data_IF_260917607653
#
_entry.id   IF_260917607653
#
_cell.length_a   1.000
_cell.length_b   1.000
_cell.length_c   1.000
_cell.angle_alpha   90.00
_cell.angle_beta   90.00
_cell.angle_gamma   90.00
#
_symmetry.space_group_name_H-M   'P 1'
#
loop_
_entity.id
_entity.type
_entity.pdbx_description
1 polymer ?
#
# COMPACT_ATOMS: atom_id res chain seq x y z
N UNK A 1 3.00 -23.25 -6.44
CA UNK A 1 1.11 -23.04 -6.00
C UNK A 1 1.71 -22.36 -4.63
N UNK A 2 1.74 -20.75 -4.20
CA UNK A 2 1.59 -19.92 -3.35
C UNK A 2 1.21 -18.68 -3.19
N UNK A 3 0.06 -18.54 -4.14
CA UNK A 3 -0.51 -17.17 -4.18
C UNK A 3 -0.78 -16.04 -2.88
N UNK A 4 0.59 -15.64 -2.86
CA UNK A 4 0.43 -14.78 -1.86
C UNK A 4 -0.91 -13.91 -2.21
N UNK A 5 -2.09 -13.69 -1.60
CA UNK A 5 -2.85 -12.66 -2.07
C UNK A 5 -2.75 -11.39 -2.37
N UNK A 6 -2.87 -10.56 -3.40
CA UNK A 6 -2.75 -9.52 -3.08
C UNK A 6 -3.24 -8.07 -2.35
N UNK A 7 -3.11 -7.28 -1.94
CA UNK A 7 -4.44 -6.76 -1.15
C UNK A 7 -5.70 -6.55 -1.59
N UNK A 8 -5.83 -6.06 -3.13
CA UNK A 8 -7.17 -6.15 -4.11
C UNK A 8 -7.31 -7.66 -3.75
N UNK A 9 -6.73 -8.50 -3.56
CA UNK A 9 -7.26 -10.25 -3.64
C UNK A 9 -7.96 -10.05 -1.56
N UNK A 10 -7.41 -9.72 -0.81
CA UNK A 10 -7.78 -9.48 0.29
C UNK A 10 -8.97 -8.52 0.43
N UNK A 11 -9.27 -7.71 0.02
CA UNK A 11 -10.51 -6.48 -0.22
C UNK A 11 -11.71 -7.20 -0.74
N UNK A 12 -11.25 -8.15 -1.75
CA UNK A 12 -12.23 -9.18 -2.69
C UNK A 12 -12.89 -10.09 -1.31
N UNK A 13 -11.85 -10.81 -0.66
CA UNK A 13 -12.24 -12.19 0.54
C UNK A 13 -12.64 -11.26 1.74
N UNK A 14 -12.82 -9.86 2.18
CA UNK A 14 -13.38 -9.04 2.71
C UNK A 14 -12.26 -9.16 4.29
N UNK A 15 -11.26 -9.62 3.58
CA UNK A 15 -10.39 -10.02 5.24
C UNK A 15 -9.38 -8.45 5.10
N UNK A 16 -9.72 -7.22 4.39
CA UNK A 16 -8.79 -5.89 4.47
C UNK A 16 -10.68 -5.19 3.73
N UNK A 17 -10.34 -3.60 4.58
CA UNK A 17 -11.41 -2.87 4.13
C UNK A 17 -10.72 -1.44 3.50
N UNK A 18 -11.31 -0.83 2.67
CA UNK A 18 -11.13 -0.23 1.75
C UNK A 18 -10.33 1.39 2.67
N UNK A 19 -11.04 1.42 4.07
CA UNK A 19 -10.88 2.51 5.18
C UNK A 19 -9.33 1.87 5.26
N UNK A 20 -8.99 0.67 5.88
CA UNK A 20 -7.35 0.80 6.32
C UNK A 20 -6.54 0.65 4.87
N UNK A 21 -6.86 0.40 3.55
CA UNK A 21 -5.68 0.78 3.00
C UNK A 21 -5.80 2.25 2.77
N UNK A 22 -6.61 3.22 2.77
CA UNK A 22 -7.11 4.81 3.26
C UNK A 22 -5.87 4.58 3.99
N UNK A 23 -6.13 4.20 5.24
CA UNK A 23 -5.20 4.30 6.90
C UNK A 23 -3.55 4.58 6.27
N UNK A 24 -3.44 3.21 5.72
CA UNK A 24 -2.16 2.69 5.06
C UNK A 24 -1.21 3.98 4.06
N UNK A 25 -2.83 4.21 3.19
CA UNK A 25 -2.10 5.60 2.23
C UNK A 25 -1.65 6.71 2.87
N UNK A 26 -2.75 7.42 4.05
CA UNK A 26 -2.32 8.39 4.85
C UNK A 26 -1.01 8.11 5.74
N UNK A 27 -0.99 7.03 6.06
CA UNK A 27 0.28 7.17 6.93
C UNK A 27 1.46 7.07 5.57
N UNK A 28 1.60 6.55 5.03
CA UNK A 28 2.55 6.72 4.20
C UNK A 28 2.98 8.33 3.32
N UNK A 29 2.07 8.97 3.17
CA UNK A 29 1.91 10.51 2.88
C UNK A 29 2.84 11.03 3.97
N UNK A 30 2.31 10.97 5.25
CA UNK A 30 2.82 11.53 6.46
C UNK A 30 4.20 11.07 6.68
N UNK A 31 4.42 9.63 6.59
CA UNK A 31 5.90 9.21 6.96
C UNK A 31 6.33 8.06 5.56
N UNK A 32 6.72 8.62 4.66
CA UNK A 32 6.86 7.77 3.73
C UNK A 32 8.43 6.03 3.77
N UNK A 33 8.74 6.22 5.38
CA UNK A 33 9.18 5.06 5.84
C UNK A 33 8.44 4.33 6.71
N UNK A 34 7.19 4.45 6.82
CA UNK A 34 6.19 3.86 7.54
C UNK A 34 6.70 2.51 6.87
N UNK A 35 7.04 1.58 8.03
CA UNK A 35 7.82 -0.09 7.93
C UNK A 35 6.35 -0.80 7.91
N UNK A 36 6.31 -2.18 8.47
CA UNK A 36 5.48 -3.09 8.11
C UNK A 36 4.30 -2.05 8.93
N UNK A 37 3.10 -2.22 8.10
CA UNK A 37 1.97 -1.91 8.35
C UNK A 37 0.61 -2.81 8.72
N UNK A 38 0.08 -3.33 9.51
CA UNK A 38 -0.48 -4.34 10.42
C UNK A 38 -1.93 -4.05 9.53
N UNK A 39 -2.56 -5.00 9.19
CA UNK A 39 -3.61 -4.76 8.18
C UNK A 39 -4.51 -5.83 9.20
N UNK A 40 -6.10 -6.12 8.77
CA UNK A 40 -7.04 -7.04 9.30
C UNK A 40 -6.53 -8.48 9.19
N UNK A 41 -7.05 -9.11 9.88
CA UNK A 41 -7.07 -10.65 9.84
C UNK A 41 -5.40 -11.02 10.30
N UNK A 42 -4.69 -10.23 10.55
CA UNK A 42 -2.74 -10.84 10.99
C UNK A 42 -2.39 -10.50 9.96
N UNK A 43 -2.94 -9.64 8.60
CA UNK A 43 -2.03 -9.25 7.55
C UNK A 43 -1.11 -8.24 8.05
N UNK A 44 0.44 -8.41 7.71
CA UNK A 44 1.51 -7.49 7.78
C UNK A 44 2.02 -7.10 6.27
N UNK A 45 1.74 -6.16 5.99
CA UNK A 45 2.05 -4.85 4.78
C UNK A 45 2.97 -4.10 4.96
N UNK A 46 4.45 -4.96 4.45
CA UNK A 46 4.88 -3.68 4.18
C UNK A 46 5.31 -2.71 3.04
N UNK A 47 4.15 -1.49 3.53
CA UNK A 47 4.09 -0.28 2.47
C UNK A 47 5.73 0.32 1.48
N UNK A 48 6.68 0.48 2.75
CA UNK A 48 7.89 0.82 1.81
C UNK A 48 8.48 0.28 0.50
N UNK A 49 8.27 -1.20 1.15
CA UNK A 49 8.67 -2.33 -0.04
C UNK A 49 7.37 -2.36 -1.53
N UNK A 50 6.26 -2.49 -0.50
CA UNK A 50 5.08 -1.93 -1.86
C UNK A 50 5.21 -0.80 -2.37
N UNK A 51 5.90 0.75 -2.11
CA UNK A 51 5.68 1.98 -2.97
C UNK A 51 7.41 1.98 -3.61
N UNK A 52 8.54 0.95 -3.07
CA UNK A 52 9.65 1.10 -4.04
C UNK A 52 9.40 -0.06 -4.84
N UNK A 53 8.87 -1.30 -5.13
CA UNK A 53 8.54 -2.15 -6.32
C UNK A 53 7.59 -1.48 -7.18
N UNK A 54 7.19 -0.58 -6.55
CA UNK A 54 6.16 0.33 -7.98
C UNK A 54 6.98 1.37 -8.73
N UNK A 55 7.43 1.46 -9.71
CA UNK A 55 8.03 2.50 -10.80
C UNK A 55 7.18 3.69 -10.77
N UNK A 56 6.42 3.82 -10.51
CA UNK A 56 5.14 5.02 -10.78
C UNK A 56 4.74 5.66 -9.55
N UNK A 57 4.42 4.81 -8.53
CA UNK A 57 4.36 5.51 -6.97
C UNK A 57 5.76 6.00 -6.46
N UNK A 58 6.46 5.35 -6.90
CA UNK A 58 8.32 6.19 -6.66
C UNK A 58 8.77 7.40 -7.53
N UNK A 59 8.03 7.37 -8.74
CA UNK A 59 8.15 8.32 -9.28
C UNK A 59 7.30 9.68 -9.07
N UNK A 60 6.15 9.40 -8.93
CA UNK A 60 5.65 10.01 -8.57
C UNK A 60 5.79 10.76 -6.97
N UNK A 61 6.15 10.40 -6.15
CA UNK A 61 6.64 10.21 -4.99
C UNK A 61 7.94 11.90 -4.75
N UNK A 62 9.10 11.37 -6.07
CA UNK A 62 10.28 12.20 -6.46
C UNK A 62 9.73 13.63 -7.01
N UNK A 63 8.57 13.44 -7.61
CA UNK A 63 7.98 14.57 -8.09
C UNK A 63 7.56 15.47 -7.06
N UNK A 64 8.44 16.88 -7.40
CA UNK A 64 8.05 17.61 -5.98
C UNK A 64 6.88 18.26 -6.37
N UNK A 65 6.35 18.79 -7.61
CA UNK A 65 5.09 18.99 -8.53
C UNK A 65 4.39 18.54 -8.38
N UNK A 66 4.29 17.28 -7.84
CA UNK A 66 3.21 15.94 -8.11
C UNK A 66 2.10 16.38 -7.05
N UNK A 67 0.55 16.95 -7.81
CA UNK A 67 -0.59 16.80 -6.45
C UNK A 67 -0.54 16.06 -5.72
N UNK A 68 -1.15 16.50 -4.18
CA UNK A 68 -1.03 15.80 -2.52
C UNK A 68 -2.89 13.99 -3.50
N UNK A 69 -3.33 14.34 -4.01
CA UNK A 69 -4.09 13.34 -4.53
C UNK A 69 -3.32 12.68 -5.72
N UNK A 70 -2.54 13.00 -6.23
CA UNK A 70 -1.51 12.27 -7.58
C UNK A 70 -0.55 11.26 -6.48
N UNK A 71 0.02 11.92 -5.66
CA UNK A 71 0.85 11.15 -4.74
C UNK A 71 0.04 9.45 -4.03
N UNK A 72 -1.54 10.07 -3.31
CA UNK A 72 -2.33 9.08 -3.11
C UNK A 72 -2.73 8.47 -3.79
N UNK A 73 -3.00 8.32 -4.89
CA UNK A 73 -3.06 7.64 -6.04
C UNK A 73 -2.72 6.65 -6.14
N UNK A 74 -1.34 7.51 -6.26
CA UNK A 74 0.08 6.26 -6.71
C UNK A 74 0.33 5.55 -5.93
N UNK A 75 0.44 5.55 -4.42
CA UNK A 75 0.59 4.95 -3.29
C UNK A 75 -0.52 4.21 -3.14
N UNK A 76 -1.70 4.28 -3.63
CA UNK A 76 -3.25 3.50 -3.16
C UNK A 76 -2.67 2.29 -4.36
N UNK A 77 -2.79 2.72 -5.43
CA UNK A 77 -2.16 1.41 -6.53
C UNK A 77 -1.23 0.60 -6.11
N UNK A 78 0.29 1.18 -5.72
CA UNK A 78 0.61 -0.02 -5.43
C UNK A 78 0.63 -0.49 -4.29
N UNK A 79 -0.37 -0.09 -3.41
CA UNK A 79 -0.67 -0.77 -2.55
C UNK A 79 -1.86 -1.99 -2.27
N UNK A 80 -2.29 -1.57 -3.29
CA UNK A 80 -3.28 -2.35 -3.82
C UNK A 80 -2.58 -3.84 -4.97
N UNK A 81 -1.30 -3.62 -5.35
CA UNK A 81 -0.97 -5.00 -5.66
C UNK A 81 0.25 -5.18 -4.94
N UNK A 82 0.19 -4.97 -4.01
CA UNK A 82 1.57 -5.50 -2.97
C UNK A 82 0.73 -6.53 -2.26
N UNK A 83 2.09 -7.59 -2.10
CA UNK A 83 1.13 -8.86 -1.43
C UNK A 83 1.78 -8.68 0.49
N UNK A 84 1.07 -8.49 1.18
CA UNK A 84 1.05 -8.30 2.21
C UNK A 84 1.62 -10.19 2.39
N UNK A 85 2.22 -10.22 4.15
CA UNK A 85 2.55 -11.54 4.52
C UNK A 85 1.55 -11.53 5.96
N UNK A 86 1.54 -12.98 5.93
CA UNK A 86 0.59 -13.34 6.90
C UNK A 86 1.64 -13.52 8.54
N UNK A 87 1.68 -12.12 9.35
CA UNK A 87 2.23 -12.54 10.73
C UNK A 87 2.13 -13.11 11.85
#
# INVERSE_FOLDING_TARGET
MASNPTVSDLLKSKEVTDAQVSAAVDAVLVNPRTGPFQLASGWVLDVTAAVKADRHATATLKEPTARPGSKRAAIKSAILLAHPVKG
#
